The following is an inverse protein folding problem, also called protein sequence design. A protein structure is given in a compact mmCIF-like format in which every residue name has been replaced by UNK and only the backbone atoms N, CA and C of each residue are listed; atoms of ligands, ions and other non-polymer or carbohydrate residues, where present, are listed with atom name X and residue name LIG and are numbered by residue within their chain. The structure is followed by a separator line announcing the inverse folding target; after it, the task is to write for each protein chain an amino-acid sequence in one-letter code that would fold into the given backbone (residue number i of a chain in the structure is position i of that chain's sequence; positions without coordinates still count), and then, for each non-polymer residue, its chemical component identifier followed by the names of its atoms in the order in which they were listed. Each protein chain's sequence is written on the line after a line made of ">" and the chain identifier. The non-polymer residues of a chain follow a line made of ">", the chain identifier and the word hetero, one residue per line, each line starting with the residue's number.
data_IF_878499873374
#
_entry.id   IF_878499873374
#
_cell.length_a   1.000
_cell.length_b   1.000
_cell.length_c   1.000
_cell.angle_alpha   90.00
_cell.angle_beta   90.00
_cell.angle_gamma   90.00
#
_symmetry.space_group_name_H-M   'P 1'
#
loop_
_entity.id
_entity.type
_entity.pdbx_description
1 polymer ?
#
# COMPACT_ATOMS: atom_id res chain seq x y z
N UNK A 1 -3.62 -31.15 38.65
CA UNK A 1 -4.86 -31.35 38.55
C UNK A 1 -5.02 -30.10 36.95
N UNK A 2 -5.35 -31.27 36.11
CA UNK A 2 -5.31 -30.39 34.61
C UNK A 2 -7.22 -29.84 34.99
N UNK A 3 -7.25 -29.15 34.03
CA UNK A 3 -8.49 -28.29 33.95
C UNK A 3 -8.49 -28.25 32.56
N UNK A 4 -10.15 -29.04 32.38
CA UNK A 4 -10.58 -28.65 30.81
C UNK A 4 -11.63 -27.81 30.58
N UNK A 5 -11.30 -26.90 29.43
CA UNK A 5 -12.65 -26.16 29.26
C UNK A 5 -12.88 -26.42 27.85
N UNK A 6 -13.54 -26.95 27.48
CA UNK A 6 -15.27 -27.01 26.03
C UNK A 6 -14.91 -25.45 25.91
N UNK A 7 -14.86 -25.36 24.73
CA UNK A 7 -15.52 -24.42 23.72
C UNK A 7 -16.03 -24.93 22.57
N UNK A 8 -17.70 -25.16 22.59
CA UNK A 8 -18.46 -25.53 21.44
C UNK A 8 -18.70 -24.73 20.60
N UNK A 9 -18.28 -25.10 19.16
CA UNK A 9 -19.28 -24.58 17.78
C UNK A 9 -20.57 -23.85 17.86
N UNK A 10 -20.81 -23.32 17.26
CA UNK A 10 -22.43 -22.77 16.81
C UNK A 10 -22.62 -22.32 15.62
N UNK A 11 -22.86 -23.63 14.85
CA UNK A 11 -23.08 -23.45 13.50
C UNK A 11 -24.86 -23.03 13.21
N UNK A 12 -24.78 -21.74 12.89
CA UNK A 12 -26.16 -20.92 11.96
C UNK A 12 -26.57 -21.46 11.12
N UNK A 13 -27.75 -22.05 10.70
CA UNK A 13 -28.22 -22.63 9.73
C UNK A 13 -29.28 -21.43 9.06
N UNK A 14 -28.83 -22.60 7.63
CA UNK A 14 -29.72 -21.78 6.45
C UNK A 14 -31.10 -21.79 6.50
N UNK A 15 -31.98 -20.89 6.65
CA UNK A 15 -33.29 -21.10 6.84
C UNK A 15 -33.86 -20.99 5.29
N UNK A 16 -34.60 -22.26 4.86
CA UNK A 16 -35.24 -22.18 3.12
C UNK A 16 -36.19 -21.56 3.29
N UNK A 17 -37.34 -20.57 2.89
CA UNK A 17 -38.66 -20.54 2.58
C UNK A 17 -38.57 -20.91 0.99
N UNK A 18 -39.88 -21.84 0.75
CA UNK A 18 -40.69 -21.90 -0.58
C UNK A 18 -41.25 -20.48 -0.72
N UNK A 19 -41.65 -20.53 -2.56
CA UNK A 19 -42.68 -20.14 -2.76
C UNK A 19 -44.31 -19.30 -2.44
N UNK A 20 -44.60 -18.89 -3.16
CA UNK A 20 -45.59 -18.71 -3.88
C UNK A 20 -45.70 -18.15 -5.21
N UNK A 21 -46.21 -19.31 -6.02
CA UNK A 21 -46.44 -18.48 -7.81
C UNK A 21 -47.81 -17.80 -8.21
N UNK A 22 -47.40 -17.30 -9.23
CA UNK A 22 -49.08 -16.38 -10.04
C UNK A 22 -48.65 -14.92 -9.66
N UNK A 23 -48.02 -14.21 -10.70
CA UNK A 23 -48.84 -13.29 -11.47
C UNK A 23 -48.28 -13.44 -12.93
N UNK A 24 -48.77 -13.87 -13.82
CA UNK A 24 -48.32 -13.41 -15.42
C UNK A 24 -48.78 -12.16 -15.58
N UNK A 25 -47.84 -11.30 -15.60
CA UNK A 25 -47.85 -9.61 -16.19
C UNK A 25 -47.25 -9.31 -17.47
N UNK A 26 -47.68 -9.31 -18.40
CA UNK A 26 -47.34 -9.03 -19.58
C UNK A 26 -46.41 -7.96 -19.48
N UNK A 27 -44.92 -8.00 -19.73
CA UNK A 27 -43.96 -7.08 -19.88
C UNK A 27 -43.73 -6.75 -21.69
N UNK A 28 -43.62 -5.81 -21.86
CA UNK A 28 -43.08 -5.56 -23.44
C UNK A 28 -41.83 -6.19 -24.01
N UNK A 29 -41.73 -6.47 -25.29
CA UNK A 29 -40.04 -7.40 -25.91
C UNK A 29 -39.28 -5.62 -24.84
N UNK A 30 -38.13 -6.09 -24.65
CA UNK A 30 -36.96 -5.86 -24.34
C UNK A 30 -36.42 -5.28 -25.88
N UNK A 31 -35.97 -4.07 -26.06
CA UNK A 31 -35.33 -3.43 -27.14
C UNK A 31 -33.66 -3.91 -26.81
N UNK A 32 -33.48 -4.56 -28.16
CA UNK A 32 -31.97 -5.53 -28.34
C UNK A 32 -31.05 -4.36 -27.86
N UNK A 33 -30.39 -4.17 -26.80
CA UNK A 33 -28.93 -3.49 -26.12
C UNK A 33 -27.75 -4.09 -27.44
N UNK A 34 -27.46 -2.75 -28.27
CA UNK A 34 -26.82 -3.37 -29.25
C UNK A 34 -25.56 -3.52 -28.37
N UNK A 35 -24.65 -4.98 -29.79
CA UNK A 35 -23.24 -5.06 -29.03
C UNK A 35 -22.58 -4.30 -28.71
N UNK A 36 -22.68 -4.59 -27.36
CA UNK A 36 -21.10 -3.26 -26.68
C UNK A 36 -19.86 -4.09 -27.62
N UNK A 37 -19.36 -3.58 -28.67
CA UNK A 37 -18.35 -3.80 -29.37
C UNK A 37 -17.30 -3.38 -28.89
N UNK A 38 -17.03 -4.83 -27.91
CA UNK A 38 -15.41 -4.70 -27.17
C UNK A 38 -14.51 -4.44 -28.05
N UNK A 39 -13.70 -3.01 -27.50
CA UNK A 39 -12.65 -2.61 -28.41
C UNK A 39 -11.58 -4.17 -28.44
N UNK A 40 -10.85 -4.12 -29.68
CA UNK A 40 -9.74 -4.89 -29.76
C UNK A 40 -9.04 -4.69 -28.45
N UNK A 41 -8.92 -5.51 -27.32
CA UNK A 41 -7.75 -6.13 -26.36
C UNK A 41 -6.42 -5.44 -26.70
N UNK A 42 -5.78 -4.23 -26.06
CA UNK A 42 -4.42 -3.50 -26.63
C UNK A 42 -3.58 -4.79 -26.02
N UNK A 43 -2.24 -4.68 -26.72
CA UNK A 43 -1.26 -5.72 -26.88
C UNK A 43 -0.95 -5.44 -25.26
N UNK A 44 -0.49 -6.50 -24.72
CA UNK A 44 0.57 -6.20 -23.36
C UNK A 44 1.48 -5.04 -23.36
N UNK A 45 2.31 -5.28 -24.49
CA UNK A 45 3.40 -4.81 -24.95
C UNK A 45 3.32 -3.19 -25.14
N UNK A 46 2.12 -3.06 -26.11
CA UNK A 46 1.96 -1.78 -26.03
C UNK A 46 1.70 -0.79 -24.64
N UNK A 47 0.95 -1.21 -23.85
CA UNK A 47 0.11 -1.16 -22.34
C UNK A 47 1.54 -1.14 -21.46
N UNK A 48 2.11 -1.71 -21.29
CA UNK A 48 3.39 -1.82 -20.68
C UNK A 48 4.51 -0.25 -20.79
N UNK A 49 4.31 -0.14 -22.51
CA UNK A 49 5.23 1.15 -22.86
C UNK A 49 4.60 2.43 -22.40
N UNK A 50 3.41 2.10 -22.95
CA UNK A 50 2.33 3.86 -22.30
C UNK A 50 2.55 3.80 -20.89
N UNK A 51 2.36 2.63 -20.23
CA UNK A 51 2.49 3.13 -18.29
C UNK A 51 3.91 3.57 -18.17
N UNK A 52 5.19 3.15 -18.61
CA UNK A 52 6.45 3.40 -18.58
C UNK A 52 6.60 4.95 -19.10
N UNK A 53 5.58 5.24 -19.91
CA UNK A 53 5.65 6.66 -20.43
C UNK A 53 4.71 7.47 -19.78
N UNK A 54 4.24 6.99 -18.88
CA UNK A 54 3.30 7.82 -18.17
C UNK A 54 4.06 8.03 -16.86
N UNK A 55 4.60 7.08 -16.15
CA UNK A 55 6.08 7.57 -15.28
C UNK A 55 6.86 8.34 -15.34
N UNK A 56 7.34 8.06 -16.74
CA UNK A 56 8.53 9.19 -17.26
C UNK A 56 7.70 10.46 -17.35
N UNK A 57 6.50 10.67 -17.68
CA UNK A 57 6.14 12.12 -17.92
C UNK A 57 5.58 12.73 -16.80
N UNK A 58 5.47 11.73 -15.58
CA UNK A 58 5.04 12.01 -14.27
C UNK A 58 6.57 12.66 -13.66
N UNK A 59 7.57 11.82 -14.15
CA UNK A 59 8.73 12.31 -13.35
C UNK A 59 9.27 13.87 -13.98
N UNK A 60 9.42 13.88 -15.14
CA UNK A 60 9.43 15.43 -15.68
C UNK A 60 8.80 16.36 -15.66
N UNK A 61 7.69 16.37 -15.18
CA UNK A 61 6.92 17.26 -15.02
C UNK A 61 6.88 17.15 -12.94
N UNK A 62 7.75 17.12 -12.34
CA UNK A 62 7.96 16.94 -10.92
C UNK A 62 8.42 18.41 -10.71
N UNK A 63 8.60 19.70 -11.49
CA UNK A 63 8.86 20.55 -11.66
C UNK A 63 7.51 21.63 -11.94
N UNK A 64 6.47 20.93 -12.70
CA UNK A 64 5.76 21.41 -12.88
C UNK A 64 4.15 21.69 -11.79
N UNK A 65 3.00 21.00 -12.33
CA UNK A 65 1.56 21.16 -11.94
C UNK A 65 1.88 19.95 -10.87
N UNK A 66 1.32 20.26 -9.18
CA UNK A 66 1.35 18.80 -8.99
C UNK A 66 0.17 18.18 -9.26
N UNK A 67 -0.91 18.76 -9.59
CA UNK A 67 -2.14 18.04 -9.84
C UNK A 67 -1.98 17.23 -11.14
N UNK A 68 -1.16 17.72 -12.47
CA UNK A 68 -0.71 17.14 -13.36
C UNK A 68 -0.40 15.77 -13.59
N UNK A 69 1.09 16.11 -12.63
CA UNK A 69 1.58 15.47 -12.10
C UNK A 69 1.19 13.98 -11.13
N UNK A 70 0.15 14.01 -10.73
CA UNK A 70 -0.24 13.20 -9.43
C UNK A 70 -1.21 12.22 -10.94
N UNK A 71 -1.89 13.23 -11.84
CA UNK A 71 -3.10 12.62 -12.57
C UNK A 71 -2.28 11.59 -13.52
N UNK A 72 -1.21 11.77 -13.95
CA UNK A 72 -0.28 11.11 -14.39
C UNK A 72 -0.45 9.50 -14.21
N UNK A 73 -0.01 9.86 -12.55
CA UNK A 73 0.78 8.91 -12.05
C UNK A 73 -0.65 7.68 -11.58
N UNK A 74 -1.72 8.48 -11.51
CA UNK A 74 -3.26 7.83 -11.43
C UNK A 74 -3.37 6.92 -12.23
N UNK A 75 -3.27 7.41 -13.58
CA UNK A 75 -3.64 6.82 -15.09
C UNK A 75 -2.40 5.85 -15.35
N UNK A 76 -0.85 6.27 -15.00
CA UNK A 76 -0.34 5.21 -14.90
C UNK A 76 -0.76 3.47 -14.01
N UNK A 77 -1.24 3.99 -12.70
CA UNK A 77 -1.77 2.76 -12.00
C UNK A 77 -3.34 2.26 -12.60
N UNK A 78 -3.34 3.02 -12.59
CA UNK A 78 -5.27 2.35 -13.26
C UNK A 78 -4.75 1.37 -14.44
N UNK A 79 -4.06 2.07 -15.50
CA UNK A 79 -3.53 1.35 -16.59
C UNK A 79 -2.83 -0.06 -16.36
N UNK A 80 -1.98 0.07 -15.26
CA UNK A 80 -1.36 -1.53 -14.46
C UNK A 80 -2.70 -2.05 -13.75
N UNK A 81 -3.59 -1.95 -13.39
CA UNK A 81 -4.89 -2.18 -13.15
C UNK A 81 -5.82 -3.44 -13.99
N UNK A 82 -5.81 -2.11 -14.93
CA UNK A 82 -6.75 -2.85 -16.61
C UNK A 82 -5.99 -4.07 -17.00
N UNK A 83 -4.20 -3.86 -16.86
CA UNK A 83 -3.63 -4.91 -17.96
C UNK A 83 -3.92 -6.26 -16.90
N UNK A 84 -4.00 -6.13 -15.59
CA UNK A 84 -4.11 -7.07 -14.81
C UNK A 84 -5.36 -7.77 -14.87
N UNK A 85 -6.97 -7.10 -15.13
CA UNK A 85 -7.75 -7.67 -15.48
C UNK A 85 -7.94 -8.07 -16.93
N UNK A 86 -7.77 -7.23 -18.00
CA UNK A 86 -7.08 -8.60 -19.12
C UNK A 86 -6.70 -9.13 -19.63
N UNK A 87 -5.56 -9.40 -18.88
CA UNK A 87 -4.77 -10.37 -18.98
C UNK A 87 -4.25 -11.39 -17.64
N UNK A 88 -5.47 -12.47 -17.25
CA UNK A 88 -5.21 -12.59 -15.89
C UNK A 88 -4.16 -14.36 -16.24
N UNK A 89 -3.69 -14.32 -17.91
CA UNK A 89 -2.97 -15.96 -18.06
C UNK A 89 -1.72 -15.22 -17.92
N UNK A 90 -1.15 -13.34 -17.49
CA UNK A 90 -0.01 -13.49 -17.40
C UNK A 90 0.96 -14.35 -16.58
N UNK A 91 2.42 -14.31 -16.79
CA UNK A 91 3.56 -15.42 -15.74
C UNK A 91 3.07 -14.31 -14.52
N UNK A 92 3.79 -14.98 -13.96
CA UNK A 92 3.91 -14.18 -12.04
C UNK A 92 5.24 -13.24 -12.33
N UNK A 93 6.02 -13.33 -13.58
CA UNK A 93 6.43 -11.95 -13.39
C UNK A 93 6.45 -10.66 -13.39
N UNK A 94 5.54 -11.20 -14.84
CA UNK A 94 4.50 -9.85 -15.37
C UNK A 94 3.63 -9.44 -14.55
N UNK A 95 2.65 -10.47 -13.96
CA UNK A 95 1.68 -9.62 -13.02
C UNK A 95 2.77 -9.20 -11.91
N UNK A 96 4.02 -9.69 -11.30
CA UNK A 96 4.07 -8.98 -10.27
C UNK A 96 5.04 -7.43 -10.70
N UNK A 97 5.23 -7.49 -11.80
CA UNK A 97 5.30 -6.03 -12.63
C UNK A 97 4.56 -5.09 -12.79
N UNK A 98 3.66 -5.64 -12.80
CA UNK A 98 1.87 -4.71 -13.24
C UNK A 98 1.83 -4.22 -11.84
N UNK A 99 1.59 -4.92 -10.78
CA UNK A 99 1.45 -4.94 -9.40
C UNK A 99 2.52 -3.36 -8.80
N UNK A 100 3.45 -3.79 -8.96
CA UNK A 100 4.76 -2.85 -8.61
C UNK A 100 4.23 -1.94 -9.15
N UNK A 101 4.05 -1.35 -10.74
CA UNK A 101 3.31 -0.17 -11.26
C UNK A 101 2.26 0.37 -11.09
N UNK A 102 1.29 -0.34 -10.48
CA UNK A 102 0.41 -0.09 -9.93
C UNK A 102 0.42 0.53 -8.45
N UNK A 103 1.27 -0.18 -7.79
CA UNK A 103 1.84 0.42 -6.33
C UNK A 103 2.21 1.34 -6.70
N UNK A 104 3.10 1.63 -7.11
CA UNK A 104 4.16 3.03 -7.37
C UNK A 104 2.90 3.99 -7.90
N UNK A 105 2.65 3.88 -8.63
CA UNK A 105 1.47 5.02 -9.30
C UNK A 105 0.76 5.74 -8.38
N UNK A 106 -0.15 4.39 -7.56
CA UNK A 106 -0.61 5.20 -6.33
C UNK A 106 -0.23 5.45 -5.16
N UNK A 107 1.13 5.71 -4.73
CA UNK A 107 2.17 6.16 -3.96
C UNK A 107 2.60 7.70 -4.46
N UNK A 108 3.26 7.57 -5.73
CA UNK A 108 3.96 9.19 -6.37
C UNK A 108 2.18 9.85 -6.26
N UNK A 109 1.47 8.86 -6.64
CA UNK A 109 -0.41 9.90 -6.63
C UNK A 109 -0.45 10.51 -5.19
N UNK A 110 -0.24 9.55 -4.10
CA UNK A 110 -0.53 10.26 -2.92
C UNK A 110 0.07 11.68 -2.18
N UNK A 111 1.62 11.15 -2.53
CA UNK A 111 2.78 11.94 -2.12
C UNK A 111 2.36 13.26 -2.96
N UNK A 112 2.06 13.35 -4.10
CA UNK A 112 1.58 14.90 -4.80
C UNK A 112 0.48 15.01 -4.05
N UNK A 113 -0.40 14.16 -3.90
CA UNK A 113 -1.59 15.34 -3.27
C UNK A 113 -1.26 15.34 -1.77
N UNK A 114 -0.39 14.56 -1.09
CA UNK A 114 0.50 15.22 0.14
C UNK A 114 0.82 16.51 -0.05
N UNK A 115 1.80 16.68 -1.17
CA UNK A 115 2.34 18.31 -1.34
C UNK A 115 1.38 19.31 -1.94
N UNK A 116 0.02 18.92 -2.66
CA UNK A 116 -0.69 20.05 -2.54
C UNK A 116 -1.93 20.26 -1.68
N UNK A 117 -1.86 19.77 -0.20
CA UNK A 117 -2.65 19.86 0.66
C UNK A 117 -1.80 21.13 1.52
N UNK A 118 -2.12 23.02 0.80
CA UNK A 118 -1.15 23.29 1.70
C UNK A 118 -1.84 24.22 2.69
N UNK A 119 -1.86 24.36 3.85
CA UNK A 119 -2.10 25.11 5.23
C UNK A 119 -3.86 24.99 5.52
N UNK A 120 -4.95 23.88 5.19
CA UNK A 120 -6.07 23.62 5.16
C UNK A 120 -6.43 22.80 6.73
N UNK A 121 -4.87 22.39 7.42
CA UNK A 121 -4.74 21.87 8.14
C UNK A 121 -3.81 22.49 8.79
N UNK A 122 -3.82 23.20 10.21
CA UNK A 122 -1.94 22.70 11.23
C UNK A 122 -2.28 21.87 12.21
N UNK A 123 -3.08 20.66 11.49
CA UNK A 123 -2.97 19.29 12.32
C UNK A 123 -2.64 18.38 12.06
N UNK A 124 -1.70 18.55 10.63
CA UNK A 124 -0.89 16.80 10.68
C UNK A 124 -1.68 16.13 9.73
N UNK A 125 -2.89 16.52 9.31
CA UNK A 125 -3.89 15.16 8.87
C UNK A 125 -3.79 14.40 7.30
N UNK A 126 -3.69 13.86 6.91
CA UNK A 126 -3.74 13.13 5.57
C UNK A 126 -5.46 13.35 5.09
N UNK A 127 -5.75 13.93 3.59
CA UNK A 127 -6.71 13.45 2.83
C UNK A 127 -7.85 12.34 2.88
N UNK A 128 -8.45 12.06 2.92
CA UNK A 128 -9.29 11.12 2.29
C UNK A 128 -8.52 10.58 1.05
N UNK A 129 -8.73 11.16 0.28
CA UNK A 129 -7.91 11.08 -1.25
C UNK A 129 -6.46 10.43 -0.94
N UNK A 130 -5.22 11.13 -0.42
CA UNK A 130 -4.09 10.60 0.06
C UNK A 130 -4.09 9.32 0.57
N UNK A 131 -5.12 9.37 1.86
CA UNK A 131 -5.21 7.68 2.72
C UNK A 131 -5.79 6.32 1.79
N UNK A 132 -6.40 6.56 1.06
CA UNK A 132 -7.42 6.11 0.01
C UNK A 132 -6.39 5.52 -1.01
N UNK A 133 -5.39 6.44 -2.07
CA UNK A 133 -4.55 6.37 -2.49
C UNK A 133 -3.04 4.87 -1.79
N UNK A 134 -2.98 5.43 -0.88
CA UNK A 134 -1.65 4.91 0.24
C UNK A 134 -1.75 3.20 0.62
N UNK A 135 -3.57 3.44 0.83
CA UNK A 135 -4.10 2.14 0.80
C UNK A 135 -3.86 0.96 -0.23
N UNK A 136 -4.53 1.56 -1.34
CA UNK A 136 -4.04 0.90 -2.85
C UNK A 136 -2.98 0.52 -3.25
N UNK A 137 -1.86 1.52 -2.87
CA UNK A 137 -0.47 1.32 -2.94
C UNK A 137 -0.10 0.07 -2.14
N UNK A 138 -0.44 -0.12 -0.73
CA UNK A 138 -0.26 -0.99 0.27
C UNK A 138 -0.79 -2.95 0.08
N UNK A 139 -2.26 -2.40 -1.22
CA UNK A 139 -2.81 -4.05 -1.97
C UNK A 139 -2.11 -4.12 -2.45
N UNK A 140 -1.22 -3.72 -3.26
CA UNK A 140 -0.85 -4.02 -4.47
C UNK A 140 0.53 -4.52 -3.96
N UNK A 141 1.37 -3.75 -3.06
CA UNK A 141 2.83 -4.13 -2.10
C UNK A 141 2.43 -5.44 -1.64
N UNK A 142 1.90 -5.52 -0.80
CA UNK A 142 1.59 -6.83 0.02
C UNK A 142 2.06 -7.97 -0.98
N UNK A 143 1.41 -7.76 -2.85
CA UNK A 143 1.49 -9.12 -3.93
C UNK A 143 2.80 -9.39 -4.07
N UNK A 144 3.62 -7.81 -4.35
CA UNK A 144 4.97 -7.66 -4.63
C UNK A 144 5.99 -8.00 -3.63
N UNK A 145 5.73 -8.13 -2.56
CA UNK A 145 6.41 -8.57 -1.09
C UNK A 145 6.04 -9.98 -0.69
N UNK A 146 4.78 -10.69 -1.12
CA UNK A 146 4.30 -11.69 -0.51
C UNK A 146 5.60 -12.76 -0.58
N UNK A 147 6.89 -12.79 -1.13
CA UNK A 147 7.65 -13.53 -0.89
C UNK A 147 9.01 -13.44 -0.17
N UNK A 148 9.16 -12.20 -0.19
CA UNK A 148 10.32 -11.19 0.10
C UNK A 148 11.53 -11.76 -0.94
N UNK A 149 11.09 -11.10 -2.03
CA UNK A 149 12.17 -11.39 -3.40
C UNK A 149 12.89 -10.40 -3.02
N UNK A 150 14.37 -10.18 -3.27
CA UNK A 150 15.06 -9.77 -3.50
C UNK A 150 15.33 -8.87 -5.00
N UNK A 151 15.87 -7.72 -4.54
CA UNK A 151 15.45 -6.56 -6.06
C UNK A 151 15.17 -5.23 -6.68
N UNK A 152 14.18 -5.26 -5.06
CA UNK A 152 13.61 -4.13 -5.11
C UNK A 152 13.58 -3.16 -4.26
N UNK A 153 13.09 -1.75 -4.73
CA UNK A 153 13.08 -0.63 -4.48
C UNK A 153 11.76 -0.67 -3.39
N UNK A 154 12.64 -0.65 -2.27
CA UNK A 154 11.22 -0.99 -0.71
C UNK A 154 10.90 0.43 -0.19
N UNK A 155 11.95 1.53 -0.67
CA UNK A 155 11.43 2.58 -0.16
C UNK A 155 10.30 3.17 -0.33
N UNK A 156 9.66 3.22 -1.30
CA UNK A 156 7.73 3.91 -1.73
C UNK A 156 6.81 3.34 -0.85
N UNK A 157 7.15 1.65 -0.41
CA UNK A 157 6.66 0.97 0.17
C UNK A 157 6.68 1.61 1.92
N UNK A 158 7.85 1.69 2.57
CA UNK A 158 8.13 2.53 3.41
C UNK A 158 8.09 3.47 3.76
N UNK A 159 8.03 4.60 2.84
CA UNK A 159 7.03 5.56 3.31
C UNK A 159 5.83 5.91 3.39
N UNK A 160 5.35 4.79 2.18
CA UNK A 160 3.89 5.24 2.19
C UNK A 160 2.99 4.68 3.36
N UNK A 161 3.66 3.38 4.06
CA UNK A 161 3.42 3.17 5.10
C UNK A 161 3.80 3.99 6.70
N UNK A 162 4.51 4.66 6.34
CA UNK A 162 4.82 5.75 7.24
C UNK A 162 3.84 6.85 7.71
N UNK A 163 3.71 7.44 6.48
CA UNK A 163 2.56 8.33 6.03
C UNK A 163 1.33 7.98 6.80
N UNK A 164 1.18 6.54 6.53
CA UNK A 164 0.03 6.37 7.13
C UNK A 164 -0.36 5.78 8.55
N UNK A 165 0.99 5.43 9.63
CA UNK A 165 1.35 5.30 10.75
C UNK A 165 1.05 6.30 11.41
N UNK A 166 2.13 7.76 10.76
CA UNK A 166 2.15 9.03 11.47
C UNK A 166 0.59 9.93 11.75
N UNK A 167 -0.18 9.76 10.52
CA UNK A 167 -1.70 10.24 10.31
C UNK A 167 -2.22 9.39 11.61
N UNK A 168 -2.62 8.19 11.68
CA UNK A 168 -3.11 7.69 12.18
C UNK A 168 -2.82 7.39 13.64
N UNK A 169 -1.67 7.67 14.46
CA UNK A 169 -0.90 8.21 15.35
C UNK A 169 -1.63 9.29 15.61
N UNK A 170 -1.95 9.89 15.15
CA UNK A 170 -1.85 11.58 14.93
C UNK A 170 -3.71 12.10 15.28
N UNK A 171 -4.39 11.01 14.61
CA UNK A 171 -5.89 11.49 14.50
C UNK A 171 -6.67 10.06 15.30
N UNK A 172 -5.83 9.71 15.49
CA UNK A 172 -6.62 8.33 16.78
C UNK A 172 -7.53 7.50 15.52
N UNK A 173 -7.30 7.15 14.44
CA UNK A 173 -7.42 5.96 13.21
C UNK A 173 -7.39 5.12 13.67
N UNK A 174 -8.40 4.01 13.92
CA UNK A 174 -8.53 2.77 14.53
C UNK A 174 -7.95 1.36 13.71
N UNK A 175 -7.50 1.94 12.11
CA UNK A 175 -6.75 1.31 11.21
C UNK A 175 -5.33 1.38 11.22
N UNK A 176 -4.80 2.02 12.73
CA UNK A 176 -3.45 2.52 12.66
C UNK A 176 -2.56 1.53 13.23
N UNK A 177 -3.20 0.47 14.03
CA UNK A 177 -2.41 -0.85 14.38
C UNK A 177 -1.80 -1.88 13.09
N UNK A 178 -2.97 -1.93 11.93
CA UNK A 178 -2.58 -2.75 10.61
C UNK A 178 -1.48 -1.76 10.18
N UNK A 179 -1.02 -0.72 10.20
CA UNK A 179 -0.49 0.26 9.13
C UNK A 179 0.72 -0.13 9.88
N UNK A 180 0.71 -0.06 11.31
CA UNK A 180 2.59 0.05 11.62
C UNK A 180 2.54 -1.72 12.00
N UNK A 181 2.06 -2.88 11.30
CA UNK A 181 2.06 -3.89 11.35
C UNK A 181 2.83 -4.07 9.92
N UNK A 182 2.00 -3.35 8.50
CA UNK A 182 2.85 -3.16 7.63
C UNK A 182 4.24 -2.14 7.64
N UNK A 183 4.44 -1.46 8.17
CA UNK A 183 5.37 -0.54 8.14
C UNK A 183 6.89 -1.09 8.74
N UNK A 184 6.36 -2.18 9.92
CA UNK A 184 7.95 -2.80 10.34
C UNK A 184 8.22 -3.75 9.59
N UNK A 185 6.99 -4.29 8.57
CA UNK A 185 7.32 -5.02 7.61
C UNK A 185 8.49 -4.59 6.48
N UNK A 186 7.93 -3.16 6.01
CA UNK A 186 8.94 -2.80 4.65
C UNK A 186 10.29 -2.49 5.82
N UNK A 187 9.99 -1.70 7.25
CA UNK A 187 11.48 -1.64 7.52
C UNK A 187 12.33 -2.76 7.77
N UNK A 188 12.03 -3.71 7.62
CA UNK A 188 12.64 -5.13 7.49
C UNK A 188 13.18 -5.24 5.85
N UNK A 189 12.47 -5.14 5.60
CA UNK A 189 12.71 -5.38 4.33
C UNK A 189 13.89 -3.99 3.92
N UNK A 190 13.82 -3.11 4.11
CA UNK A 190 14.56 -2.18 3.50
C UNK A 190 16.25 -2.02 4.43
N UNK A 191 16.12 -3.06 5.69
CA UNK A 191 17.56 -3.59 5.97
C UNK A 191 17.95 -4.63 4.79
N UNK A 192 17.48 -5.34 4.61
CA UNK A 192 17.64 -6.27 3.65
C UNK A 192 17.83 -6.28 2.17
N UNK A 193 17.71 -4.70 2.03
CA UNK A 193 17.30 -3.89 0.60
C UNK A 193 18.80 -3.40 0.69
N UNK A 194 19.44 -2.69 1.92
CA UNK A 194 20.29 -2.34 2.31
C UNK A 194 21.80 -2.88 1.95
N UNK A 195 21.49 -4.17 2.59
CA UNK A 195 23.03 -5.14 2.62
C UNK A 195 23.05 -5.61 1.63
N UNK A 196 22.00 -5.57 0.21
CA UNK A 196 22.34 -6.00 -1.14
C UNK A 196 23.11 -5.00 -2.24
N UNK A 197 22.54 -3.77 -1.62
CA UNK A 197 22.93 -2.80 -3.09
C UNK A 197 24.06 -2.32 -2.30
N UNK A 198 24.71 -2.32 -1.04
CA UNK A 198 25.78 -0.95 -0.45
C UNK A 198 25.68 -0.14 -0.69
N UNK A 199 24.45 0.74 -1.32
CA UNK A 199 24.22 2.12 -1.30
C UNK A 199 23.21 2.83 -0.20
N UNK A 200 23.03 2.04 0.54
CA UNK A 200 22.45 2.84 1.72
C UNK A 200 23.59 2.55 3.03
N UNK A 201 23.64 3.46 4.11
CA UNK A 201 24.75 3.27 5.18
C UNK A 201 23.80 2.00 6.17
N UNK A 202 24.37 1.15 6.25
CA UNK A 202 23.71 -0.33 7.18
C UNK A 202 22.93 0.82 8.29
N UNK A 203 22.90 1.84 8.75
CA UNK A 203 22.42 2.45 9.64
C UNK A 203 21.29 3.07 9.44
N UNK A 204 21.38 3.67 8.26
CA UNK A 204 20.06 4.32 7.66
C UNK A 204 18.97 3.32 7.81
N UNK A 205 19.02 2.39 7.07
CA UNK A 205 17.57 1.24 7.01
C UNK A 205 17.82 0.72 8.58
N UNK A 206 18.62 0.50 9.53
CA UNK A 206 18.22 0.06 10.77
C UNK A 206 17.92 1.25 11.32
N UNK A 207 18.36 2.72 11.29
CA UNK A 207 17.30 3.81 11.95
C UNK A 207 16.24 3.43 11.72
N UNK A 208 15.61 3.62 10.25
CA UNK A 208 14.40 3.20 9.72
C UNK A 208 13.52 2.23 10.52
N UNK A 209 14.12 1.47 10.79
CA UNK A 209 13.50 -0.41 11.03
C UNK A 209 13.79 -0.05 12.89
N UNK A 210 14.24 1.03 13.71
CA UNK A 210 14.10 1.11 14.71
C UNK A 210 13.08 2.42 15.14
N UNK A 211 12.67 3.56 14.68
CA UNK A 211 11.70 4.11 14.12
C UNK A 211 10.37 3.56 14.11
N UNK A 212 10.30 2.56 13.01
CA UNK A 212 8.74 1.86 12.74
C UNK A 212 8.38 0.91 14.13
N UNK A 213 9.78 0.46 14.78
CA UNK A 213 9.18 -0.67 15.91
C UNK A 213 9.35 0.09 17.23
N UNK A 214 9.69 1.75 17.57
CA UNK A 214 8.99 1.90 18.25
C UNK A 214 7.95 2.60 18.48
N UNK A 215 7.23 2.98 17.01
CA UNK A 215 6.01 3.68 16.54
C UNK A 215 4.94 2.33 16.79
N UNK A 216 5.35 1.55 16.32
CA UNK A 216 4.11 -0.21 16.32
C UNK A 216 4.31 -0.10 18.02
N UNK A 217 4.90 -0.28 18.82
CA UNK A 217 5.13 -0.77 19.94
C UNK A 217 4.10 0.18 21.16
N UNK A 218 4.30 1.85 20.76
CA UNK A 218 3.58 3.09 21.34
C UNK A 218 2.12 2.72 20.87
N UNK A 219 1.91 1.99 19.60
CA UNK A 219 0.63 1.67 19.04
C UNK A 219 -0.49 0.49 19.81
N UNK A 220 0.24 0.10 19.93
CA UNK A 220 -0.06 -1.85 20.09
C UNK A 220 0.40 -2.25 21.59
N UNK A 221 1.03 -1.58 22.51
CA UNK A 221 2.17 -1.67 23.62
C UNK A 221 2.53 -3.21 23.62
N UNK A 222 2.89 -3.42 22.03
CA UNK A 222 4.28 -4.60 21.80
C UNK A 222 5.46 -4.54 23.01
N UNK A 223 6.03 -4.85 23.88
CA UNK A 223 7.29 -4.81 24.55
C UNK A 223 8.27 -5.65 23.78
N UNK A 224 8.27 -6.78 22.90
CA UNK A 224 9.05 -7.28 22.04
C UNK A 224 9.56 -6.45 20.77
N UNK A 225 8.57 -5.87 20.19
CA UNK A 225 8.96 -4.68 19.22
C UNK A 225 9.89 -3.88 19.84
N UNK A 226 9.37 -3.12 21.02
CA UNK A 226 10.59 -1.75 21.81
C UNK A 226 11.77 -2.76 22.34
N UNK A 227 11.94 -3.79 22.78
CA UNK A 227 12.99 -4.11 22.80
C UNK A 227 13.71 -4.96 21.59
N UNK A 228 13.87 -5.06 20.58
CA UNK A 228 14.32 -4.92 19.07
C UNK A 228 14.49 -3.69 18.60
N UNK A 229 13.90 -2.83 18.72
CA UNK A 229 14.24 -1.09 18.49
C UNK A 229 15.92 -0.99 19.37
N UNK A 230 15.30 -1.39 20.65
CA UNK A 230 16.09 -0.89 21.84
C UNK A 230 17.96 -1.36 21.46
N UNK A 231 17.66 -3.02 21.17
CA UNK A 231 18.61 -3.48 20.67
C UNK A 231 19.59 -3.02 19.56
N UNK A 232 18.57 -2.50 18.48
CA UNK A 232 19.04 -1.54 16.78
C UNK A 232 19.69 -0.15 17.22
N UNK A 233 19.07 0.62 17.91
CA UNK A 233 19.32 1.64 18.52
C UNK A 233 21.11 1.93 19.40
N UNK A 234 20.85 0.59 20.30
CA UNK A 234 22.41 0.60 20.75
C UNK A 234 23.99 0.09 19.77
N UNK A 235 23.36 -0.79 18.16
CA UNK A 235 24.02 -0.81 17.35
C UNK A 235 24.60 0.69 16.48
N UNK A 236 23.36 1.26 16.69
CA UNK A 236 23.58 2.83 15.57
C UNK A 236 24.53 3.65 16.65
N UNK A 237 25.81 4.10 15.98
CA UNK A 237 26.54 5.09 16.47
C UNK A 237 25.73 6.20 16.69
N UNK A 238 25.52 7.60 17.60
CA UNK A 238 24.53 8.48 18.27
C UNK A 238 24.84 9.57 16.95
N UNK A 239 25.97 9.98 16.37
CA UNK A 239 25.64 10.66 15.12
C UNK A 239 25.67 10.08 13.47
N UNK A 240 25.18 8.74 13.62
CA UNK A 240 24.76 8.33 12.37
C UNK A 240 22.78 8.03 12.63
N UNK A 241 22.44 8.55 13.55
CA UNK A 241 21.04 8.26 14.09
C UNK A 241 20.14 8.77 13.00
N UNK A 242 19.01 8.61 12.48
CA UNK A 242 18.20 9.46 11.71
C UNK A 242 17.67 10.54 12.07
N UNK A 243 17.62 11.64 12.04
CA UNK A 243 16.72 12.68 12.53
C UNK A 243 15.31 12.03 13.29
N UNK A 244 14.73 11.04 12.34
CA UNK A 244 13.06 10.98 12.82
C UNK A 244 13.47 9.73 14.50
N UNK A 245 14.66 9.23 14.46
CA UNK A 245 14.74 8.53 15.35
C UNK A 245 15.38 8.97 16.45
N UNK A 246 16.18 10.26 16.61
CA UNK A 246 16.71 11.32 17.47
C UNK A 246 15.30 11.82 18.09
N UNK A 247 14.37 12.54 17.21
CA UNK A 247 13.37 13.04 17.67
C UNK A 247 11.87 11.74 18.46
N UNK A 248 12.16 11.14 18.37
CA UNK A 248 11.11 9.74 19.12
C UNK A 248 11.54 9.81 20.19
N UNK A 249 13.03 9.66 20.61
CA UNK A 249 13.98 8.91 21.63
C UNK A 249 14.39 10.71 22.78
N UNK A 250 13.84 11.64 22.64
CA UNK A 250 13.27 12.55 23.18
C UNK A 250 12.21 12.79 24.43
#
# INVERSE_FOLDING_TARGET
>A
MRQIFLVTAAAAAIATQQMPAEQLSEQPAAQSIGEATSEPSEKFEDAVERIGKLFEDGFDELSGDDRVTRDLFLEAATSAETVLAEHPDLDEESKRDMHLKAANGYYYAAEKEHWMAPGASDDGALSTATIDYLLKALEHQKIVFAEGQNDLLVAEYLFGTTMLVEHGMTTGDPRTEEWSIANVHAGRLRIDESKMFDRDTHYGAMSDLAVTLIDHAKITGNAEARQEADKLIAEIPADERSFDLRDRLR
#
